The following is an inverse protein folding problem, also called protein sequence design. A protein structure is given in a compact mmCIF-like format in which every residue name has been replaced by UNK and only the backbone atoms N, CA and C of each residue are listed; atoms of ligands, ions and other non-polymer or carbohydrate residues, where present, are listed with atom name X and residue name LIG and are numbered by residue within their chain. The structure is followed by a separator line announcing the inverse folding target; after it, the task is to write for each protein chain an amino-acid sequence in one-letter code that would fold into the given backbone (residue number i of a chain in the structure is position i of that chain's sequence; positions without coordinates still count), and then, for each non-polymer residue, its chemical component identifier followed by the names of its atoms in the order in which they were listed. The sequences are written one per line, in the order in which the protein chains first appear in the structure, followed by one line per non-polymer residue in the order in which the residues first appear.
data_IF_681074511461
#
_entry.id   IF_681074511461
#
_cell.length_a   1.000
_cell.length_b   1.000
_cell.length_c   1.000
_cell.angle_alpha   90.00
_cell.angle_beta   90.00
_cell.angle_gamma   90.00
#
_symmetry.space_group_name_H-M   'P 1'
#
loop_
_entity.id
_entity.type
_entity.pdbx_description
1 polymer ?
#
# COMPACT_ATOMS: atom_id res chain seq x y z
N UNK A 1 13.40 -19.98 12.15
CA UNK A 1 13.69 -18.94 12.20
C UNK A 1 12.17 -17.80 11.65
N UNK A 2 11.06 -16.79 12.77
CA UNK A 2 10.51 -15.99 12.35
C UNK A 2 10.56 -14.93 11.50
N UNK A 3 9.84 -15.21 9.97
CA UNK A 3 9.92 -14.20 9.18
C UNK A 3 8.96 -13.07 9.12
N UNK A 4 9.68 -12.21 9.64
CA UNK A 4 8.87 -10.75 10.41
C UNK A 4 9.06 -9.93 8.58
N UNK A 5 8.01 -8.81 8.67
CA UNK A 5 7.54 -8.51 7.58
C UNK A 5 7.62 -6.81 7.78
N UNK A 6 8.40 -6.27 6.97
CA UNK A 6 8.26 -4.57 6.98
C UNK A 6 7.07 -4.20 5.74
N UNK A 7 6.10 -3.31 6.33
CA UNK A 7 4.82 -2.84 5.93
C UNK A 7 4.90 -1.29 5.43
N UNK A 8 4.13 -0.89 4.26
CA UNK A 8 4.62 0.32 4.04
C UNK A 8 3.35 1.19 3.42
N UNK A 9 2.93 2.36 3.52
CA UNK A 9 2.12 2.86 2.59
C UNK A 9 2.17 4.48 2.39
N UNK A 10 2.39 4.56 0.68
CA UNK A 10 2.85 5.65 0.52
C UNK A 10 1.90 6.27 -0.56
N UNK A 11 1.61 7.32 -0.33
CA UNK A 11 1.15 8.28 -1.34
C UNK A 11 2.02 9.19 -2.16
N UNK A 12 1.89 9.19 -3.49
CA UNK A 12 2.79 9.87 -4.75
C UNK A 12 2.29 10.64 -5.48
N UNK A 13 2.07 12.31 -5.01
CA UNK A 13 1.86 13.32 -5.86
C UNK A 13 3.08 14.04 -6.79
N UNK A 14 2.71 14.63 -7.63
CA UNK A 14 3.54 15.71 -8.64
C UNK A 14 3.15 16.96 -7.75
N UNK A 15 4.36 17.64 -7.40
CA UNK A 15 5.03 18.55 -6.58
C UNK A 15 6.01 19.25 -7.39
N UNK A 16 5.75 20.76 -8.42
CA UNK A 16 7.13 21.62 -8.76
C UNK A 16 7.54 20.33 -9.92
N UNK A 17 6.80 19.78 -10.85
CA UNK A 17 6.91 18.44 -11.82
C UNK A 17 8.03 17.69 -11.32
N UNK A 18 7.55 17.48 -10.18
CA UNK A 18 8.60 16.33 -8.92
C UNK A 18 7.85 15.09 -8.14
N UNK A 19 7.55 13.92 -8.79
CA UNK A 19 6.87 12.99 -7.75
C UNK A 19 7.64 12.83 -6.60
N UNK A 20 6.60 12.83 -5.64
CA UNK A 20 6.95 12.96 -4.20
C UNK A 20 6.08 12.30 -3.67
N UNK A 21 6.80 11.73 -2.77
CA UNK A 21 6.35 10.13 -1.79
C UNK A 21 6.14 10.77 -0.28
N UNK A 22 4.74 10.33 -0.11
CA UNK A 22 3.81 11.05 1.49
C UNK A 22 3.90 9.77 1.98
N UNK A 23 4.51 9.42 3.67
CA UNK A 23 4.45 8.01 3.85
C UNK A 23 3.13 7.89 4.99
N UNK A 24 2.00 7.51 5.31
CA UNK A 24 0.79 6.91 5.25
C UNK A 24 0.90 6.30 6.72
N UNK A 25 1.70 5.37 7.04
CA UNK A 25 2.01 4.76 7.88
C UNK A 25 3.17 3.25 7.57
N UNK A 26 3.56 2.76 8.32
CA UNK A 26 4.46 1.50 8.26
C UNK A 26 4.08 0.49 9.63
N UNK A 27 4.60 -0.73 8.97
CA UNK A 27 4.10 -1.54 10.16
C UNK A 27 5.02 -2.95 9.88
N UNK A 28 5.47 -3.05 11.40
CA UNK A 28 6.80 -4.16 11.38
C UNK A 28 5.75 -5.38 11.48
N UNK A 29 5.45 -6.77 10.79
CA UNK A 29 4.75 -7.36 11.13
C UNK A 29 5.39 -8.73 11.59
N UNK A 30 5.05 -9.04 12.62
CA UNK A 30 5.62 -10.42 13.45
C UNK A 30 5.86 -11.57 13.04
N UNK A 31 4.45 -11.71 11.77
CA UNK A 31 3.79 -13.02 11.04
C UNK A 31 3.10 -12.50 9.69
N UNK A 32 3.14 -13.33 8.72
CA UNK A 32 2.87 -13.03 7.51
C UNK A 32 1.43 -13.00 7.56
N UNK A 33 0.45 -13.77 8.56
CA UNK A 33 -1.07 -13.05 8.80
C UNK A 33 -0.96 -11.93 9.16
N UNK A 34 -0.18 -11.21 10.11
CA UNK A 34 -0.31 -9.42 10.68
C UNK A 34 0.11 -8.89 9.55
N UNK A 35 0.85 -9.09 8.58
CA UNK A 35 1.22 -8.51 7.49
C UNK A 35 -0.02 -8.33 6.34
N UNK A 36 -0.51 -9.10 5.46
CA UNK A 36 -1.64 -9.50 5.34
C UNK A 36 -2.90 -8.45 5.82
N UNK A 37 -2.79 -8.94 6.77
CA UNK A 37 -4.15 -8.22 7.78
C UNK A 37 -3.94 -6.77 7.63
N UNK A 38 -2.42 -6.10 8.17
CA UNK A 38 -2.28 -4.72 8.31
C UNK A 38 -2.23 -4.54 6.26
N UNK A 39 -2.00 -4.66 5.49
CA UNK A 39 -2.13 -4.35 4.05
C UNK A 39 -3.78 -4.03 3.92
N UNK A 40 -4.18 -5.17 4.44
CA UNK A 40 -5.83 -5.13 4.04
C UNK A 40 -6.48 -4.31 4.90
N UNK A 41 -6.08 -3.78 6.27
CA UNK A 41 -6.61 -2.59 7.32
C UNK A 41 -6.58 -1.65 6.80
N UNK A 42 -5.13 -1.20 5.75
CA UNK A 42 -4.92 0.01 5.74
C UNK A 42 -5.69 0.45 4.45
N UNK A 43 -5.88 -0.89 3.46
CA UNK A 43 -6.59 -0.11 2.05
C UNK A 43 -8.14 0.38 2.10
N UNK A 44 -8.41 -0.76 3.16
CA UNK A 44 -9.74 -0.42 3.94
C UNK A 44 -9.55 1.15 4.18
N UNK A 45 -8.97 1.47 5.32
CA UNK A 45 -8.83 2.88 6.30
C UNK A 45 -8.64 3.76 5.14
N UNK A 46 -7.85 3.59 4.21
CA UNK A 46 -7.37 4.56 3.13
C UNK A 46 -9.06 4.57 2.60
N UNK A 47 -9.86 3.52 1.45
CA UNK A 47 -10.94 3.89 0.95
C UNK A 47 -11.87 4.42 1.89
N UNK A 48 -12.26 4.35 3.00
CA UNK A 48 -13.16 5.30 3.93
C UNK A 48 -12.58 6.44 3.87
N UNK A 49 -11.51 7.23 3.77
CA UNK A 49 -11.32 8.63 4.06
C UNK A 49 -10.77 9.10 2.63
N UNK A 50 -11.07 8.40 1.72
CA UNK A 50 -11.10 9.01 -0.06
C UNK A 50 -12.33 9.25 -0.99
N UNK A 51 -13.21 8.23 -0.12
CA UNK A 51 -14.80 8.54 -0.33
C UNK A 51 -15.53 7.95 1.12
N UNK A 52 -15.22 9.27 2.22
CA UNK A 52 -16.50 8.74 2.99
C UNK A 52 -18.05 8.74 2.83
N UNK A 53 -18.77 7.87 3.18
CA UNK A 53 -20.06 7.83 3.24
C UNK A 53 -20.27 9.49 3.64
N UNK A 54 -21.61 10.23 2.65
CA UNK A 54 -22.47 11.02 2.83
C UNK A 54 -23.18 11.30 4.00
N UNK A 55 -23.31 9.94 4.44
CA UNK A 55 -24.66 10.25 5.52
C UNK A 55 -23.45 9.61 7.00
N UNK A 56 -21.91 10.09 7.32
CA UNK A 56 -21.37 9.70 8.19
C UNK A 56 -21.35 11.16 9.00
N UNK A 57 -21.73 10.57 10.00
CA UNK A 57 -22.20 11.55 11.23
C UNK A 57 -20.50 12.68 11.62
N UNK A 58 -19.20 12.25 11.00
CA UNK A 58 -18.35 13.45 11.36
C UNK A 58 -18.30 14.16 10.13
N UNK A 59 -18.60 14.32 9.14
CA UNK A 59 -19.02 14.76 7.72
C UNK A 59 -19.78 15.69 7.82
N UNK A 60 -19.72 17.66 7.67
CA UNK A 60 -20.45 18.28 7.77
C UNK A 60 -20.75 18.30 6.43
N UNK A 61 -22.60 18.47 6.44
CA UNK A 61 -22.97 18.81 5.40
C UNK A 61 -22.58 19.72 4.57
N UNK A 62 -22.56 19.17 3.33
CA UNK A 62 -22.04 20.12 1.88
C UNK A 62 -20.57 19.94 1.73
N UNK A 63 -19.85 19.21 2.97
CA UNK A 63 -18.48 19.10 2.55
C UNK A 63 -17.85 17.91 1.59
N UNK A 64 -18.59 17.28 1.08
CA UNK A 64 -18.33 16.32 0.02
C UNK A 64 -18.86 16.93 -1.54
N UNK A 65 -18.57 16.65 -1.97
CA UNK A 65 -18.52 16.73 -4.04
C UNK A 65 -18.58 15.24 -4.47
N UNK A 66 -19.55 15.07 -5.41
CA UNK A 66 -19.26 14.39 -6.43
C UNK A 66 -18.14 14.67 -7.26
N UNK A 67 -17.46 13.31 -7.07
CA UNK A 67 -16.45 12.99 -8.18
C UNK A 67 -17.13 12.83 -9.76
N UNK A 68 -16.68 13.19 -10.99
CA UNK A 68 -16.78 13.03 -11.91
C UNK A 68 -17.06 11.65 -12.55
N UNK A 69 -17.69 10.71 -12.93
CA UNK A 69 -17.59 9.79 -13.59
C UNK A 69 -16.40 9.10 -14.35
N UNK A 70 -16.08 9.80 -15.07
CA UNK A 70 -14.59 9.77 -15.91
C UNK A 70 -13.58 9.67 -14.67
N UNK A 71 -13.21 9.91 -14.20
CA UNK A 71 -12.31 10.18 -12.70
C UNK A 71 -12.27 8.20 -12.34
N UNK A 72 -10.99 7.93 -12.14
CA UNK A 72 -10.72 6.67 -11.80
C UNK A 72 -11.70 6.23 -10.19
N UNK A 73 -11.92 5.03 -9.48
CA UNK A 73 -12.59 5.52 -8.35
C UNK A 73 -11.62 4.80 -7.92
N UNK A 74 -10.49 4.90 -7.05
CA UNK A 74 -9.10 4.40 -6.59
C UNK A 74 -9.80 3.84 -4.67
N UNK A 75 -11.07 4.43 -4.27
CA UNK A 75 -11.74 3.79 -3.09
C UNK A 75 -12.21 2.41 -3.59
N UNK A 76 -13.07 2.37 -4.73
CA UNK A 76 -13.99 1.28 -5.09
C UNK A 76 -12.43 -0.20 -5.43
N UNK A 77 -11.15 0.32 -6.22
CA UNK A 77 -10.53 -0.80 -6.27
C UNK A 77 -9.76 -1.12 -4.89
N UNK A 78 -9.40 -0.28 -4.02
CA UNK A 78 -9.14 -0.37 -3.01
C UNK A 78 -10.02 -1.68 -2.03
N UNK A 79 -11.09 -1.23 -2.11
CA UNK A 79 -12.52 -2.28 -1.01
C UNK A 79 -12.32 -3.72 -2.19
N UNK A 80 -12.63 -3.31 -3.61
CA UNK A 80 -12.38 -4.63 -4.34
C UNK A 80 -11.19 -5.46 -4.18
N UNK A 81 -9.71 -5.16 -3.91
CA UNK A 81 -8.78 -5.61 -2.90
C UNK A 81 -9.03 -6.36 -2.16
N UNK A 82 -9.21 -5.58 -1.24
CA UNK A 82 -9.60 -6.05 -0.13
C UNK A 82 -10.75 -7.43 -0.26
N UNK A 83 -11.87 -7.30 -0.82
CA UNK A 83 -12.81 -8.33 -1.03
C UNK A 83 -12.36 -9.67 -1.87
N UNK A 84 -11.03 -9.62 -2.73
CA UNK A 84 -10.46 -10.28 -3.44
C UNK A 84 -9.90 -11.67 -2.56
N UNK A 85 -10.46 -12.62 -2.41
CA UNK A 85 -9.50 -13.79 -1.51
C UNK A 85 -8.23 -14.34 -2.23
N UNK A 86 -8.50 -14.48 -3.58
CA UNK A 86 -7.32 -14.83 -4.19
C UNK A 86 -6.46 -14.04 -4.53
N UNK A 87 -6.70 -12.60 -4.62
CA UNK A 87 -5.17 -11.97 -4.67
C UNK A 87 -4.43 -11.80 -3.09
N UNK A 88 -5.66 -12.17 -2.16
CA UNK A 88 -4.62 -11.89 -0.67
C UNK A 88 -4.14 -13.37 -0.63
N UNK A 89 -4.44 -14.23 -1.41
CA UNK A 89 -3.76 -15.61 -1.40
C UNK A 89 -2.39 -15.71 -2.09
N UNK A 90 -2.63 -15.29 -3.28
CA UNK A 90 -1.20 -14.97 -4.04
C UNK A 90 -0.40 -13.88 -3.65
N UNK A 91 -0.74 -12.82 -2.71
CA UNK A 91 0.23 -12.13 -2.05
C UNK A 91 0.67 -12.76 -0.83
N UNK A 92 -0.01 -13.46 -0.47
CA UNK A 92 0.67 -14.53 0.89
C UNK A 92 2.14 -15.03 0.05
N UNK A 93 1.57 -15.86 -0.75
CA UNK A 93 2.34 -16.92 -1.64
C UNK A 93 3.85 -15.85 -2.00
N UNK A 94 3.34 -15.07 -2.43
CA UNK A 94 4.41 -13.68 -2.81
C UNK A 94 5.62 -13.47 -2.02
N UNK A 95 4.68 -13.37 -0.87
CA UNK A 95 5.78 -12.46 0.47
C UNK A 95 6.23 -14.10 1.41
N UNK A 96 5.35 -15.19 1.42
CA UNK A 96 5.98 -16.24 1.84
C UNK A 96 7.31 -17.06 0.94
N UNK A 97 7.55 -16.74 0.11
CA UNK A 97 8.26 -17.05 -0.90
C UNK A 97 9.95 -16.04 -0.89
N UNK A 98 9.49 -14.72 0.14
CA UNK A 98 10.82 -13.50 0.29
C UNK A 98 10.92 -12.89 -0.71
N UNK A 99 9.27 -12.78 -1.44
CA UNK A 99 9.33 -11.60 -2.71
C UNK A 99 8.67 -9.94 -1.75
N UNK A 100 9.20 -9.25 -2.58
CA UNK A 100 8.68 -7.90 -2.65
C UNK A 100 7.01 -8.05 -3.08
N UNK A 101 5.76 -7.54 -2.08
CA UNK A 101 4.96 -7.30 -2.98
C UNK A 101 4.60 -5.79 -3.04
N UNK A 102 4.11 -5.34 -4.30
CA UNK A 102 3.58 -3.88 -3.92
C UNK A 102 2.28 -3.64 -4.77
N UNK A 103 1.21 -3.21 -4.34
CA UNK A 103 -0.04 -3.00 -4.31
C UNK A 103 -0.04 -1.52 -5.14
N UNK A 104 -0.08 -0.91 -6.29
CA UNK A 104 -0.73 0.44 -6.78
C UNK A 104 -1.64 1.02 -7.33
N UNK A 105 -2.77 1.49 -6.79
CA UNK A 105 -3.81 2.10 -7.62
C UNK A 105 -3.45 3.32 -7.70
N UNK A 106 -3.99 4.25 -8.34
CA UNK A 106 -3.45 5.71 -8.89
C UNK A 106 -4.83 6.08 -9.57
N UNK A 107 -5.02 7.52 -9.38
CA UNK A 107 -6.20 8.52 -10.39
C UNK A 107 -5.70 9.39 -10.54
N UNK A 108 -5.93 10.62 -11.56
CA UNK A 108 -5.25 11.50 -12.30
C UNK A 108 -4.12 12.27 -11.41
N UNK A 109 -4.68 12.30 -9.63
CA UNK A 109 -3.54 13.75 -9.06
C UNK A 109 -2.44 12.62 -8.13
N UNK A 110 -2.96 11.10 -7.72
CA UNK A 110 -2.16 10.55 -6.48
C UNK A 110 -2.35 9.14 -7.17
N UNK A 111 -1.09 8.78 -6.98
CA UNK A 111 -0.94 7.26 -6.92
C UNK A 111 -0.61 6.58 -5.70
N UNK A 112 -1.28 5.41 -5.20
CA UNK A 112 -1.38 5.31 -3.98
C UNK A 112 -0.82 3.79 -3.73
N UNK A 113 0.25 3.62 -3.18
CA UNK A 113 0.87 2.32 -2.62
C UNK A 113 1.00 1.43 -1.53
N UNK A 114 0.42 0.85 -1.67
CA UNK A 114 1.00 -0.31 0.01
C UNK A 114 2.33 -1.53 -0.43
N UNK A 115 3.01 -1.55 0.37
CA UNK A 115 4.70 -2.33 0.11
C UNK A 115 4.16 -3.19 1.30
N UNK A 116 4.95 -4.44 0.97
CA UNK A 116 5.66 -5.52 2.07
C UNK A 116 6.54 -6.25 1.42
N UNK A 117 7.17 -6.63 2.57
CA UNK A 117 8.86 -7.39 2.17
C UNK A 117 9.18 -8.06 3.38
N UNK A 118 9.53 -9.51 3.05
CA UNK A 118 9.99 -10.60 4.25
C UNK A 118 11.19 -9.26 4.26
N UNK A 119 12.12 -9.33 5.87
CA UNK A 119 12.78 -9.06 6.10
C UNK A 119 13.60 -9.71 6.21
N UNK A 120 14.10 -11.20 6.52
CA UNK A 120 15.09 -11.68 6.06
C UNK A 120 15.30 -12.08 4.79
N UNK A 121 14.67 -12.03 4.11
CA UNK A 121 14.76 -11.50 2.33
C UNK A 121 16.29 -10.23 2.01
N UNK A 122 15.21 -9.37 2.77
CA UNK A 122 15.88 -8.18 2.83
C UNK A 122 17.34 -8.26 3.23
N UNK A 123 17.51 -8.93 4.58
CA UNK A 123 18.99 -9.27 5.02
C UNK A 123 19.72 -9.83 4.36
N UNK A 124 18.99 -11.05 3.52
CA UNK A 124 20.02 -12.07 2.77
C UNK A 124 20.48 -11.25 1.35
N UNK A 125 20.10 -10.08 0.92
CA UNK A 125 19.75 -9.55 -0.26
C UNK A 125 20.95 -8.63 0.31
N UNK A 126 21.01 -7.88 1.13
CA UNK A 126 21.99 -7.18 2.08
C UNK A 126 23.54 -7.50 1.93
N UNK A 127 23.87 -9.26 2.28
CA UNK A 127 24.71 -10.06 2.61
C UNK A 127 25.45 -10.38 1.63
N UNK A 128 24.51 -10.27 0.03
CA UNK A 128 25.00 -10.62 -0.82
C UNK A 128 26.18 -9.03 -1.21
N UNK A 129 27.31 -10.08 -1.99
CA UNK A 129 28.18 -8.72 -2.05
C UNK A 129 27.56 -8.11 -3.23
N UNK A 130 27.09 -6.88 -3.29
CA UNK A 130 26.75 -5.60 -3.64
C UNK A 130 28.09 -5.42 -4.35
N UNK A 131 28.65 -5.58 -5.55
CA UNK A 131 29.79 -5.06 -6.44
C UNK A 131 29.74 -3.68 -5.99
N UNK A 132 30.44 -3.09 -5.39
CA UNK A 132 31.21 -2.06 -5.29
C UNK A 132 31.56 -1.35 -6.18
N UNK A 133 30.53 -0.66 -7.63
CA UNK A 133 31.33 -0.09 -8.46
C UNK A 133 32.01 1.36 -7.53
N UNK A 134 32.90 1.36 -7.64
CA UNK A 134 33.57 2.70 -7.38
C UNK A 134 33.05 3.89 -8.44
N UNK A 135 33.03 4.77 -7.62
CA UNK A 135 32.37 5.73 -7.90
C UNK A 135 33.82 6.60 -8.86
N UNK A 136 34.32 6.54 -10.07
CA UNK A 136 35.58 7.36 -10.41
C UNK A 136 34.76 8.73 -11.14
#
# INVERSE_FOLDING_TARGET
MHDEFLCHVTAYGVCDGRRIGVPLGTYRAPTLALALWWLRDRASWMAERLDPQPESEHIPPGALVPVADTVRDVPALLRAWCADLDRQELVADELAGGRLVRIAVSDDTTEYELLAESVDALRMQRTVPALVLPVG
#
